data_IF_992139254186
#
_entry.id   IF_992139254186
#
_cell.length_a   1.000
_cell.length_b   1.000
_cell.length_c   1.000
_cell.angle_alpha   90.00
_cell.angle_beta   90.00
_cell.angle_gamma   90.00
#
_symmetry.space_group_name_H-M   'P 1'
#
loop_
_entity.id
_entity.type
_entity.pdbx_description
1 polymer ?
#
# COMPACT_ATOMS: atom_id res chain seq x y z
N UNK A 1 -7.16 -27.74 23.79
CA UNK A 1 -7.19 -27.72 22.43
C UNK A 1 -8.38 -27.07 22.28
N UNK A 2 -8.60 -25.47 21.46
CA UNK A 2 -9.75 -25.18 21.53
C UNK A 2 -10.65 -25.82 20.87
N UNK A 3 -11.98 -26.37 21.31
CA UNK A 3 -12.47 -26.50 20.14
C UNK A 3 -14.09 -25.85 19.61
N UNK A 4 -13.35 -25.13 18.96
CA UNK A 4 -14.09 -23.86 18.54
C UNK A 4 -14.81 -24.42 16.78
N UNK A 5 -16.29 -24.22 16.98
CA UNK A 5 -16.92 -25.08 15.41
C UNK A 5 -16.27 -24.26 14.28
N UNK A 6 -16.19 -25.21 13.37
CA UNK A 6 -15.48 -24.42 11.57
C UNK A 6 -16.24 -23.55 11.61
N UNK A 7 -15.62 -22.32 11.13
CA UNK A 7 -16.02 -20.99 10.80
C UNK A 7 -17.26 -21.31 9.19
N UNK A 8 -17.74 -22.50 8.96
CA UNK A 8 -18.10 -23.76 8.12
C UNK A 8 -19.48 -24.43 8.49
N UNK A 9 -19.01 -24.39 9.63
CA UNK A 9 -20.17 -25.37 10.16
C UNK A 9 -21.71 -25.05 9.95
N UNK A 10 -21.80 -24.19 9.86
CA UNK A 10 -23.64 -23.96 9.10
C UNK A 10 -23.60 -23.85 7.52
N UNK A 11 -22.37 -24.24 7.32
CA UNK A 11 -22.73 -24.12 5.29
C UNK A 11 -23.11 -25.99 5.10
N UNK A 12 -23.76 -26.11 4.05
CA UNK A 12 -23.97 -26.97 3.70
C UNK A 12 -23.04 -27.69 1.92
N UNK A 13 -23.04 -28.68 1.86
CA UNK A 13 -22.12 -29.18 1.10
C UNK A 13 -21.96 -28.49 -0.09
N UNK A 14 -23.05 -28.57 -0.32
CA UNK A 14 -23.68 -27.29 -1.82
C UNK A 14 -22.65 -26.07 -2.22
N UNK A 15 -22.39 -25.57 -0.83
CA UNK A 15 -22.06 -24.39 -0.40
C UNK A 15 -21.12 -24.33 -0.10
N UNK A 16 -20.08 -25.51 0.67
CA UNK A 16 -18.61 -25.93 0.45
C UNK A 16 -18.35 -25.52 -0.58
N UNK A 17 -18.71 -26.68 -1.73
CA UNK A 17 -18.39 -27.26 -2.75
C UNK A 17 -18.60 -25.70 -3.78
N UNK A 18 -19.31 -24.94 -3.60
CA UNK A 18 -19.38 -23.68 -4.36
C UNK A 18 -17.84 -22.67 -4.09
N UNK A 19 -17.76 -22.63 -2.51
CA UNK A 19 -16.92 -21.91 -2.04
C UNK A 19 -15.54 -22.50 -2.70
N UNK A 20 -14.96 -23.97 -2.70
CA UNK A 20 -14.19 -24.44 -4.06
C UNK A 20 -13.64 -24.09 -4.54
N UNK A 21 -15.17 -24.10 -5.73
CA UNK A 21 -14.58 -23.27 -6.97
C UNK A 21 -14.36 -21.98 -6.77
N UNK A 22 -15.01 -21.26 -6.26
CA UNK A 22 -14.41 -20.18 -5.86
C UNK A 22 -13.38 -19.15 -5.22
N UNK A 23 -12.48 -20.68 -4.43
CA UNK A 23 -10.98 -20.39 -4.13
C UNK A 23 -10.15 -21.05 -5.81
N UNK A 24 -10.53 -22.12 -6.48
CA UNK A 24 -9.80 -22.65 -7.14
C UNK A 24 -9.67 -21.15 -8.78
N UNK A 25 -10.93 -20.50 -8.78
CA UNK A 25 -10.76 -19.78 -9.86
C UNK A 25 -10.09 -18.09 -9.17
N UNK A 26 -10.14 -17.64 -8.29
CA UNK A 26 -9.03 -16.90 -7.38
C UNK A 26 -7.64 -17.56 -7.43
N UNK A 27 -7.60 -18.34 -7.28
CA UNK A 27 -5.91 -18.92 -7.50
C UNK A 27 -5.53 -19.28 -9.07
N UNK A 28 -6.50 -19.61 -9.64
CA UNK A 28 -5.78 -19.69 -11.35
C UNK A 28 -5.96 -18.18 -11.88
N UNK A 29 -6.81 -16.78 -11.43
CA UNK A 29 -6.99 -15.22 -11.55
C UNK A 29 -5.99 -14.72 -11.31
N UNK A 30 -4.98 -14.94 -10.18
CA UNK A 30 -4.16 -14.75 -9.48
C UNK A 30 -2.78 -14.18 -10.02
N UNK A 31 -2.34 -15.34 -10.96
CA UNK A 31 -1.38 -15.19 -11.59
C UNK A 31 -1.62 -13.70 -12.62
N UNK A 32 -2.55 -13.63 -13.70
CA UNK A 32 -2.85 -12.76 -14.00
C UNK A 32 -3.01 -11.62 -14.01
N UNK A 33 -4.13 -11.01 -12.84
CA UNK A 33 -3.81 -10.17 -11.82
C UNK A 33 -2.64 -9.38 -11.23
N UNK A 34 -1.68 -10.79 -10.99
CA UNK A 34 -0.49 -9.74 -10.44
C UNK A 34 0.25 -9.47 -11.83
N UNK A 35 0.32 -9.74 -12.98
CA UNK A 35 0.63 -9.79 -14.11
C UNK A 35 0.08 -7.73 -14.66
N UNK A 36 -1.18 -7.81 -14.69
CA UNK A 36 -1.94 -6.98 -14.64
C UNK A 36 -1.29 -5.55 -13.41
N UNK A 37 -1.31 -6.25 -12.55
CA UNK A 37 -0.98 -5.13 -11.49
C UNK A 37 0.42 -4.56 -11.50
N UNK A 38 1.47 -5.71 -12.11
CA UNK A 38 2.56 -4.61 -11.61
C UNK A 38 2.94 -3.96 -13.10
N UNK A 39 1.94 -4.46 -14.19
CA UNK A 39 1.97 -2.88 -15.41
C UNK A 39 1.33 -1.98 -15.37
N UNK A 40 0.09 -1.63 -14.39
CA UNK A 40 -0.57 -0.57 -13.79
C UNK A 40 0.94 -0.07 -13.19
N UNK A 41 1.29 -0.35 -12.32
CA UNK A 41 1.96 0.26 -11.33
C UNK A 41 3.20 0.73 -11.99
N UNK A 42 3.63 0.38 -13.06
CA UNK A 42 5.02 0.73 -13.83
C UNK A 42 4.53 1.97 -14.66
N UNK A 43 3.54 1.87 -15.20
CA UNK A 43 2.74 2.95 -16.10
C UNK A 43 2.04 4.09 -15.44
N UNK A 44 1.73 3.94 -13.86
CA UNK A 44 1.16 5.09 -13.16
C UNK A 44 1.64 5.95 -12.98
N UNK A 45 1.07 7.53 -13.60
CA UNK A 45 1.50 8.51 -13.23
C UNK A 45 1.11 9.07 -11.90
N UNK A 46 2.18 9.32 -10.90
CA UNK A 46 2.46 8.99 -9.64
C UNK A 46 1.62 10.44 -9.41
N UNK A 47 2.55 11.62 -10.15
CA UNK A 47 1.97 12.83 -9.40
C UNK A 47 -0.01 12.93 -9.81
N UNK A 48 -0.88 12.55 -11.44
CA UNK A 48 -2.17 12.26 -11.36
C UNK A 48 -2.29 11.72 -10.23
N UNK A 49 -2.40 10.49 -9.60
CA UNK A 49 -2.74 9.79 -8.50
C UNK A 49 -2.36 10.64 -7.42
N UNK A 50 -1.53 11.15 -6.26
CA UNK A 50 -1.22 11.86 -5.71
C UNK A 50 -2.42 13.30 -5.93
N UNK A 51 -2.37 13.69 -7.11
CA UNK A 51 -3.61 14.66 -7.02
C UNK A 51 -5.06 14.11 -6.89
N UNK A 52 -5.30 13.15 -7.19
CA UNK A 52 -7.42 12.21 -7.19
C UNK A 52 -7.29 12.26 -5.61
N UNK A 53 -6.01 11.68 -4.85
CA UNK A 53 -5.91 11.19 -3.46
C UNK A 53 -6.20 12.39 -2.39
N UNK A 54 -5.34 13.29 -2.88
CA UNK A 54 -4.93 14.62 -2.04
C UNK A 54 -5.48 15.75 -2.60
N UNK A 55 -6.43 15.90 -3.60
CA UNK A 55 -6.75 17.09 -3.93
C UNK A 55 -5.53 17.71 -5.18
N UNK A 56 -6.21 19.00 -6.08
CA UNK A 56 -5.30 19.84 -6.62
C UNK A 56 -3.96 20.39 -5.60
N UNK A 57 -3.25 19.40 -5.29
CA UNK A 57 -2.03 20.29 -4.97
C UNK A 57 -1.10 20.53 -6.11
N UNK A 58 -0.53 22.19 -6.44
CA UNK A 58 0.17 22.57 -7.27
C UNK A 58 1.85 22.04 -6.73
N UNK A 59 2.12 21.52 -7.13
CA UNK A 59 3.71 20.57 -7.27
C UNK A 59 4.77 21.58 -7.57
N UNK A 60 4.11 23.00 -8.47
CA UNK A 60 5.75 23.34 -8.91
C UNK A 60 5.68 24.74 -7.94
N UNK A 61 4.50 25.13 -7.50
CA UNK A 61 4.50 25.77 -6.35
C UNK A 61 5.48 25.65 -5.23
N UNK A 62 6.27 25.77 -4.17
CA UNK A 62 7.02 25.05 -2.68
C UNK A 62 5.89 25.76 -1.97
N UNK A 63 4.89 25.03 -0.85
CA UNK A 63 5.40 25.47 0.36
C UNK A 63 6.17 24.49 1.27
N UNK A 64 6.79 23.08 0.52
CA UNK A 64 7.69 21.94 0.64
C UNK A 64 9.01 22.36 1.08
N UNK A 65 9.17 23.52 0.67
CA UNK A 65 11.11 23.74 1.01
C UNK A 65 11.44 23.59 2.63
N UNK A 66 11.89 22.56 3.05
CA UNK A 66 11.98 22.50 4.63
C UNK A 66 12.67 23.25 4.78
N UNK A 67 11.92 24.54 5.18
CA UNK A 67 12.70 25.35 6.14
C UNK A 67 13.91 25.03 6.98
N UNK A 68 14.34 26.36 7.45
CA UNK A 68 15.91 26.06 8.30
C UNK A 68 15.37 25.71 9.51
N UNK A 69 14.07 25.38 9.95
CA UNK A 69 14.00 25.03 11.15
C UNK A 69 12.69 23.78 10.92
N UNK A 70 12.94 23.37 10.23
CA UNK A 70 11.60 22.05 9.81
C UNK A 70 12.78 20.98 10.92
N UNK A 71 11.68 19.56 11.40
CA UNK A 71 12.41 18.85 12.37
C UNK A 71 13.56 17.44 11.78
N UNK A 72 13.31 17.99 9.93
CA UNK A 72 13.79 17.29 9.46
C UNK A 72 15.54 18.08 9.06
N UNK A 73 15.80 19.26 8.67
CA UNK A 73 17.04 20.28 9.09
C UNK A 73 17.44 20.43 10.26
N UNK A 74 16.83 20.24 11.26
CA UNK A 74 17.00 20.08 12.98
C UNK A 74 17.50 18.86 13.43
N UNK A 75 17.41 17.72 12.95
CA UNK A 75 17.70 16.48 12.78
C UNK A 75 19.21 15.95 11.92
N UNK A 76 19.34 16.71 10.88
CA UNK A 76 20.37 16.92 10.09
C UNK A 76 21.56 17.72 11.06
N UNK A 77 20.91 18.62 11.83
CA UNK A 77 21.92 19.81 12.10
C UNK A 77 22.64 19.13 13.50
N UNK A 78 21.89 18.22 14.16
CA UNK A 78 22.03 17.44 15.89
C UNK A 78 23.23 16.67 15.13
N UNK A 79 22.82 15.41 14.19
CA UNK A 79 23.44 14.64 13.60
C UNK A 79 25.03 14.75 13.18
N UNK A 80 25.29 16.27 12.79
CA UNK A 80 26.39 16.44 12.03
C UNK A 80 27.55 16.68 13.17
N UNK A 81 26.81 17.65 14.35
CA UNK A 81 27.47 17.94 15.59
C UNK A 81 27.77 16.83 16.58
N UNK A 82 27.17 15.68 16.61
CA UNK A 82 27.14 14.65 17.26
C UNK A 82 28.53 13.54 16.49
N UNK A 83 28.69 13.67 15.49
CA UNK A 83 29.04 13.45 14.08
C UNK A 83 30.92 13.65 14.68
N UNK A 84 31.17 15.15 15.04
CA UNK A 84 31.93 16.25 14.80
C UNK A 84 32.17 16.80 13.67
N UNK A 85 31.20 16.81 12.75
CA UNK A 85 31.22 17.47 11.60
C UNK A 85 30.81 19.00 11.10
N UNK A 86 30.85 19.84 12.57
CA UNK A 86 30.65 20.88 12.31
C UNK A 86 31.55 21.82 12.77
#
# INVERSE_FOLDING_TARGET
>A
MNNQPSALADWTPEQIALGKRWVEIWQLAAVDLERIRRKEIRELDTYKTIRLLCGSADHTHPPYAPKPWSGLVEQQHWFKKAAGRE
#
